data_IF_955864549290
#
_entry.id   IF_955864549290
#
_cell.length_a   1.000
_cell.length_b   1.000
_cell.length_c   1.000
_cell.angle_alpha   90.00
_cell.angle_beta   90.00
_cell.angle_gamma   90.00
#
_symmetry.space_group_name_H-M   'P 1'
#
loop_
_entity.id
_entity.type
_entity.pdbx_description
1 polymer ?
#
# COMPACT_ATOMS: atom_id res chain seq x y z
N UNK A 1 14.59 2.52 -15.78
CA UNK A 1 13.91 2.79 -14.41
C UNK A 1 12.30 3.21 -15.00
N UNK A 2 11.68 2.10 -14.50
CA UNK A 2 10.22 2.34 -15.14
C UNK A 2 9.58 2.90 -14.17
N UNK A 3 8.98 4.42 -14.63
CA UNK A 3 8.23 5.29 -13.82
C UNK A 3 7.34 4.23 -13.67
N UNK A 4 6.62 4.33 -11.77
CA UNK A 4 5.17 3.54 -11.61
C UNK A 4 3.71 4.47 -12.23
N UNK A 5 2.81 3.83 -13.06
CA UNK A 5 1.87 4.47 -13.66
C UNK A 5 0.68 4.43 -12.66
N UNK A 6 -0.18 5.68 -12.21
CA UNK A 6 -1.15 5.87 -11.89
C UNK A 6 -2.24 5.51 -12.75
N UNK A 7 -3.01 4.43 -12.09
CA UNK A 7 -3.92 3.84 -13.07
C UNK A 7 -5.25 4.32 -12.10
N UNK A 8 -5.72 5.38 -11.77
CA UNK A 8 -7.01 5.69 -10.94
C UNK A 8 -7.36 5.13 -9.71
N UNK A 9 -7.41 5.58 -8.91
CA UNK A 9 -8.07 4.46 -7.30
C UNK A 9 -7.17 2.93 -7.15
N UNK A 10 -6.38 2.79 -7.84
CA UNK A 10 -5.93 1.36 -7.84
C UNK A 10 -4.63 1.02 -7.82
N UNK A 11 -3.71 1.01 -6.92
CA UNK A 11 -2.71 0.11 -6.46
C UNK A 11 -1.68 -0.05 -7.30
N UNK A 12 -0.63 0.69 -6.47
CA UNK A 12 0.86 0.48 -7.07
C UNK A 12 1.27 -0.83 -6.58
N UNK A 13 1.84 -1.40 -7.74
CA UNK A 13 2.75 -2.52 -7.64
C UNK A 13 4.07 -2.20 -8.39
N UNK A 14 5.24 -2.75 -7.00
CA UNK A 14 6.39 -2.74 -7.01
C UNK A 14 7.01 -4.01 -7.19
N UNK A 15 7.35 -4.45 -8.14
CA UNK A 15 7.83 -5.58 -8.84
C UNK A 15 9.30 -5.72 -7.93
N UNK A 16 9.82 -7.07 -8.14
CA UNK A 16 11.41 -7.32 -6.83
C UNK A 16 11.97 -8.10 -7.93
N UNK A 17 12.87 -7.21 -8.40
CA UNK A 17 14.44 -8.09 -8.60
C UNK A 17 13.90 -8.32 -10.52
N UNK A 18 14.93 -8.33 -11.46
CA UNK A 18 14.87 -8.69 -12.79
C UNK A 18 14.72 -10.02 -13.31
N UNK A 19 15.25 -11.13 -12.15
CA UNK A 19 15.31 -12.73 -12.69
C UNK A 19 14.54 -13.98 -12.68
N UNK A 20 13.26 -13.05 -11.67
CA UNK A 20 12.46 -14.07 -11.12
C UNK A 20 11.25 -14.67 -11.87
N UNK A 21 11.56 -16.05 -12.46
CA UNK A 21 10.02 -16.47 -13.20
C UNK A 21 9.16 -15.95 -12.33
N UNK A 22 8.79 -16.21 -11.28
CA UNK A 22 7.84 -15.35 -10.24
C UNK A 22 7.93 -14.27 -9.10
N UNK A 23 7.24 -13.09 -10.07
CA UNK A 23 8.05 -12.36 -9.40
C UNK A 23 6.54 -11.83 -8.19
N UNK A 24 7.40 -11.90 -6.75
CA UNK A 24 5.82 -11.27 -5.72
C UNK A 24 6.10 -9.56 -6.17
N UNK A 25 4.81 -9.58 -5.83
CA UNK A 25 4.41 -7.56 -5.77
C UNK A 25 3.49 -7.53 -4.24
N UNK A 26 3.55 -6.51 -4.12
CA UNK A 26 2.78 -5.97 -3.19
C UNK A 26 1.57 -4.64 -3.67
N UNK A 27 0.24 -5.12 -3.43
CA UNK A 27 -1.19 -4.18 -3.45
C UNK A 27 -1.31 -3.56 -2.93
N UNK A 28 -1.09 -2.02 -3.18
CA UNK A 28 -1.74 -0.92 -2.35
C UNK A 28 -3.17 -0.79 -1.98
N UNK A 29 -4.22 -0.17 -1.41
CA UNK A 29 -5.45 0.25 -1.16
C UNK A 29 -6.16 -0.61 -2.67
N UNK A 30 -6.54 -1.47 -2.74
CA UNK A 30 -6.81 -2.43 -3.65
C UNK A 30 -8.14 -2.26 -3.73
N UNK A 31 -8.83 -1.26 -4.21
CA UNK A 31 -10.40 -1.15 -3.83
C UNK A 31 -11.16 -2.06 -5.00
N UNK A 32 -10.59 -1.62 -5.98
CA UNK A 32 -11.21 -2.56 -7.36
C UNK A 32 -10.77 -3.90 -7.71
N UNK A 33 -10.81 -5.05 -7.48
CA UNK A 33 -10.09 -6.17 -7.69
C UNK A 33 -10.50 -6.48 -9.63
N UNK A 34 -11.14 -5.85 -10.13
CA UNK A 34 -11.46 -6.13 -11.64
C UNK A 34 -9.88 -5.15 -12.30
N UNK A 35 -10.33 -4.07 -11.76
CA UNK A 35 -8.73 -2.90 -12.30
C UNK A 35 -7.48 -3.82 -12.05
N UNK A 36 -7.34 -3.90 -10.38
CA UNK A 36 -6.30 -4.42 -10.08
C UNK A 36 -5.74 -5.77 -11.14
N UNK A 37 -6.95 -7.00 -11.79
CA UNK A 37 -6.50 -8.19 -12.43
C UNK A 37 -6.03 -7.57 -14.08
N UNK A 38 -6.68 -6.20 -14.42
CA UNK A 38 -6.58 -5.73 -15.42
C UNK A 38 -5.34 -5.14 -15.63
N UNK A 39 -4.66 -4.42 -14.24
CA UNK A 39 -3.16 -3.60 -14.28
C UNK A 39 -1.80 -4.78 -13.81
N UNK A 40 -2.30 -5.93 -13.16
CA UNK A 40 -1.14 -6.99 -13.74
C UNK A 40 -0.98 -7.55 -14.60
N UNK A 41 -2.13 -7.67 -15.39
CA UNK A 41 -2.15 -8.35 -16.65
C UNK A 41 -1.24 -7.44 -17.55
N UNK A 42 -1.49 -6.10 -17.56
CA UNK A 42 -0.93 -5.32 -18.74
C UNK A 42 0.40 -4.58 -18.12
N UNK A 43 0.50 -4.74 -16.65
CA UNK A 43 2.32 -4.63 -15.95
C UNK A 43 3.03 -6.30 -16.70
N UNK A 44 2.20 -6.89 -16.58
CA UNK A 44 3.09 -8.01 -16.87
C UNK A 44 3.78 -8.53 -18.37
N UNK A 45 2.78 -7.82 -19.33
CA UNK A 45 2.91 -7.57 -20.67
C UNK A 45 3.77 -6.82 -21.45
N UNK A 46 3.96 -5.46 -20.58
CA UNK A 46 4.82 -4.47 -21.15
C UNK A 46 5.64 -4.42 -20.42
N UNK A 47 5.87 -4.81 -19.27
CA UNK A 47 7.31 -4.11 -18.64
C UNK A 47 7.93 -5.73 -18.02
N UNK A 48 7.25 -6.77 -18.28
CA UNK A 48 7.71 -8.12 -17.96
C UNK A 48 7.73 -9.14 -18.72
N UNK A 49 7.56 -8.96 -20.16
CA UNK A 49 7.42 -9.90 -21.12
C UNK A 49 6.51 -11.24 -21.31
N UNK A 50 5.34 -10.88 -20.63
CA UNK A 50 4.48 -11.74 -19.91
C UNK A 50 4.93 -12.49 -18.89
N UNK A 51 5.55 -12.55 -17.73
CA UNK A 51 6.15 -13.00 -16.71
C UNK A 51 5.11 -13.09 -15.81
N UNK A 52 4.58 -14.02 -15.05
CA UNK A 52 3.40 -13.83 -14.14
C UNK A 52 3.98 -13.11 -13.09
N UNK A 53 2.85 -11.73 -12.30
CA UNK A 53 2.94 -11.15 -11.60
C UNK A 53 1.89 -11.63 -10.29
N UNK A 54 2.69 -12.06 -9.09
CA UNK A 54 1.88 -12.94 -8.03
C UNK A 54 1.75 -11.92 -6.83
N UNK A 55 0.86 -11.62 -6.88
CA UNK A 55 0.39 -11.19 -5.19
C UNK A 55 0.80 -11.62 -4.38
N UNK A 56 1.40 -11.28 -3.10
CA UNK A 56 2.05 -12.17 -2.21
C UNK A 56 1.25 -11.00 -0.88
N UNK A 57 1.37 -9.59 -0.90
CA UNK A 57 0.87 -9.01 -0.23
C UNK A 57 -0.37 -7.71 -0.17
N UNK A 58 -0.91 -7.50 0.53
CA UNK A 58 -2.01 -6.23 0.47
C UNK A 58 -1.37 -5.07 1.58
N UNK A 59 -1.14 -3.90 1.43
CA UNK A 59 -0.93 -2.98 2.04
C UNK A 59 -2.13 -1.88 2.03
N UNK A 60 -2.84 -2.04 3.25
CA UNK A 60 -4.10 -1.02 2.84
C UNK A 60 -3.78 0.15 4.22
N UNK A 61 -4.33 1.38 3.82
CA UNK A 61 -3.59 2.50 4.28
C UNK A 61 -4.61 2.70 5.49
N UNK A 62 -6.40 2.65 4.92
CA UNK A 62 -7.20 2.42 6.03
C UNK A 62 -8.41 2.19 6.01
N UNK A 63 -8.68 1.55 6.70
CA UNK A 63 -10.45 1.07 6.57
C UNK A 63 -11.74 1.39 5.66
N UNK A 64 -11.53 2.38 4.90
CA UNK A 64 -12.84 2.97 4.20
C UNK A 64 -12.52 2.07 2.82
N UNK A 65 -14.10 2.07 2.00
CA UNK A 65 -14.06 1.07 1.64
C UNK A 65 -13.62 1.27 0.32
N UNK A 66 -12.87 2.38 -0.14
CA UNK A 66 -12.82 2.53 -1.70
C UNK A 66 -11.14 2.28 -1.41
N UNK A 67 -10.35 1.62 -0.46
CA UNK A 67 -8.88 1.33 0.21
C UNK A 67 -9.50 -0.07 -0.26
N UNK A 68 -10.12 -0.68 1.37
CA UNK A 68 -10.30 -1.94 1.54
C UNK A 68 -11.50 -3.03 0.71
N UNK A 69 -11.75 -2.43 0.12
CA UNK A 69 -13.24 -3.84 -0.35
C UNK A 69 -12.52 -4.55 -1.70
N UNK A 70 -11.70 -4.51 -2.18
CA UNK A 70 -10.60 -5.30 -3.09
C UNK A 70 -9.84 -6.62 -1.53
N UNK A 71 -9.58 -6.05 -0.34
CA UNK A 71 -9.19 -7.22 0.23
C UNK A 71 -9.47 -8.44 0.33
N UNK A 72 -10.88 -8.56 0.70
CA UNK A 72 -11.32 -9.71 0.79
C UNK A 72 -11.60 -10.54 -0.50
N UNK A 73 -12.05 -10.50 -1.68
CA UNK A 73 -12.20 -11.51 -3.01
C UNK A 73 -10.79 -11.02 -3.84
N UNK A 74 -9.91 -10.17 -3.24
CA UNK A 74 -8.35 -10.57 -4.03
C UNK A 74 -7.36 -11.75 -3.05
N UNK A 75 -7.81 -11.51 -1.84
CA UNK A 75 -7.66 -13.00 -0.77
C UNK A 75 -8.27 -14.17 -1.20
N UNK A 76 -9.64 -14.15 -2.02
CA UNK A 76 -10.30 -15.55 -1.91
C UNK A 76 -9.80 -16.06 -3.70
N UNK A 77 -9.60 -15.04 -4.20
CA UNK A 77 -8.81 -15.23 -5.71
C UNK A 77 -7.64 -15.57 -5.77
N UNK A 78 -6.91 -15.67 -4.83
CA UNK A 78 -4.81 -15.84 -5.00
C UNK A 78 -5.07 -16.54 -3.84
N UNK A 79 -5.77 -17.05 -2.77
CA UNK A 79 -5.71 -17.77 -1.59
C UNK A 79 -5.10 -17.27 -0.37
N UNK A 80 -4.78 -18.00 0.42
CA UNK A 80 -4.62 -17.92 2.02
C UNK A 80 -3.43 -17.48 2.06
N UNK A 81 -2.43 -17.16 1.13
CA UNK A 81 -0.99 -17.00 1.13
C UNK A 81 -1.01 -15.72 0.95
N UNK A 82 -1.84 -14.94 0.22
CA UNK A 82 -1.73 -13.98 0.25
C UNK A 82 -2.12 -12.88 1.38
N UNK A 83 -1.64 -12.76 1.93
CA UNK A 83 -1.60 -11.14 3.60
C UNK A 83 -2.01 -10.17 3.07
N UNK A 84 -3.19 -9.86 3.70
CA UNK A 84 -3.72 -8.52 4.07
C UNK A 84 -3.10 -7.61 5.63
N UNK A 85 -2.33 -6.53 5.58
CA UNK A 85 -1.77 -6.19 6.43
C UNK A 85 -2.55 -4.83 6.15
N UNK A 86 -2.49 -4.06 7.62
CA UNK A 86 -3.45 -2.45 7.90
C UNK A 86 -2.94 -2.32 9.47
N UNK A 87 -3.14 -1.29 9.48
CA UNK A 87 -3.14 -0.23 11.36
C UNK A 87 -3.97 -1.64 11.80
N UNK A 88 -3.21 -1.54 13.28
CA UNK A 88 -3.82 -2.31 14.35
C UNK A 88 -5.48 -1.60 14.79
N UNK A 89 -5.21 -0.31 14.72
CA UNK A 89 -6.50 0.19 15.29
C UNK A 89 -7.32 0.63 14.26
N UNK A 90 -7.24 0.00 12.97
CA UNK A 90 -8.25 0.76 12.11
C UNK A 90 -9.57 -0.27 11.31
N UNK A 91 -9.29 -1.60 12.39
CA UNK A 91 -9.94 -2.39 11.77
C UNK A 91 -10.19 -3.06 10.44
N UNK A 92 -9.37 -2.89 9.66
CA UNK A 92 -9.30 -3.06 7.83
C UNK A 92 -10.20 -4.38 7.60
N UNK A 93 -10.88 -4.32 6.68
CA UNK A 93 -11.51 -5.39 5.90
C UNK A 93 -10.65 -6.29 5.42
N UNK A 94 -10.86 -7.47 5.73
CA UNK A 94 -9.41 -8.78 5.91
C UNK A 94 -8.65 -8.80 6.04
N UNK A 95 -8.36 -8.28 7.06
CA UNK A 95 -6.86 -7.96 7.68
C UNK A 95 -6.64 -9.21 8.26
N UNK A 96 -5.43 -9.53 7.84
CA UNK A 96 -4.43 -11.02 8.47
C UNK A 96 -3.93 -10.73 9.36
N UNK A 97 -2.94 -9.37 9.44
CA UNK A 97 -1.39 -8.89 10.20
C UNK A 97 -1.75 -7.59 10.37
N UNK A 98 -2.42 -7.07 11.57
CA UNK A 98 -2.55 -5.70 11.99
C UNK A 98 -0.46 -5.59 12.16
N UNK A 99 -0.73 -4.17 11.66
CA UNK A 99 0.51 -3.78 11.94
C UNK A 99 0.53 -2.77 13.19
N UNK A 100 1.37 -2.65 13.81
CA UNK A 100 1.67 -1.55 14.76
C UNK A 100 2.80 0.06 13.88
N UNK A 101 2.77 0.81 14.83
CA UNK A 101 3.78 1.62 14.53
C UNK A 101 5.47 1.07 14.27
N UNK A 102 6.42 1.70 13.01
CA UNK A 102 7.58 0.53 13.00
C UNK A 102 7.92 -0.76 12.34
N UNK A 103 6.38 -0.99 12.42
CA UNK A 103 6.41 -2.95 11.96
C UNK A 103 7.30 -2.68 10.82
N UNK A 104 7.86 -3.87 10.43
CA UNK A 104 8.35 -4.08 9.12
C UNK A 104 7.20 -4.96 8.42
N UNK A 105 7.31 -4.91 7.13
CA UNK A 105 6.85 -6.15 6.19
C UNK A 105 8.04 -5.79 5.20
N UNK A 106 8.21 -7.49 4.62
CA UNK A 106 9.32 -7.76 3.76
C UNK A 106 8.28 -8.37 2.75
N UNK A 107 8.22 -7.90 1.47
CA UNK A 107 7.76 -8.20 0.32
C UNK A 107 9.00 -8.75 -0.87
N UNK A 108 9.19 -9.91 -0.69
CA UNK A 108 10.50 -9.80 -1.61
C UNK A 108 11.78 -9.30 -1.28
N UNK A 109 12.65 -8.34 -2.00
CA UNK A 109 13.55 -7.96 -1.05
C UNK A 109 13.26 -6.37 -0.93
N UNK A 110 11.82 -5.72 -1.07
CA UNK A 110 11.58 -4.71 -0.37
C UNK A 110 11.33 -4.78 0.99
N UNK A 111 11.68 -3.74 1.60
CA UNK A 111 11.36 -3.47 2.86
C UNK A 111 10.66 -2.17 2.99
N UNK A 112 9.15 -2.90 3.50
CA UNK A 112 8.40 -1.24 3.90
C UNK A 112 7.85 -1.36 5.27
N UNK A 113 7.99 -0.48 6.13
CA UNK A 113 7.82 0.24 7.21
C UNK A 113 6.38 0.82 7.39
N UNK A 114 5.55 0.43 7.63
CA UNK A 114 4.14 0.67 8.63
C UNK A 114 4.79 2.11 9.86
N UNK A 115 3.80 2.94 9.18
CA UNK A 115 4.34 4.45 9.98
C UNK A 115 2.72 4.68 10.50
N UNK A 116 2.29 4.95 11.90
CA UNK A 116 1.32 5.02 12.10
C UNK A 116 0.68 6.49 11.85
N UNK A 117 -0.29 6.36 11.30
CA UNK A 117 -0.42 8.05 10.73
C UNK A 117 -1.75 8.48 10.71
N UNK A 118 -2.77 8.86 12.36
CA UNK A 118 -3.92 9.05 13.04
C UNK A 118 -4.01 10.21 11.96
N UNK A 119 -5.38 10.42 11.57
CA UNK A 119 -6.24 11.91 11.45
C UNK A 119 -7.04 11.19 10.14
N UNK A 120 -6.97 10.92 9.46
CA UNK A 120 -8.42 10.63 8.32
C UNK A 120 -8.95 9.81 9.16
N UNK A 121 -8.48 8.75 9.40
CA UNK A 121 -9.44 7.70 9.82
C UNK A 121 -8.12 7.70 11.59
N UNK A 122 -8.60 7.13 12.85
CA UNK A 122 -7.86 6.79 13.97
C UNK A 122 -6.67 6.07 13.93
N UNK A 123 -6.67 4.76 12.80
CA UNK A 123 -5.97 3.67 12.95
C UNK A 123 -5.12 3.80 11.42
N UNK A 124 -5.18 5.06 10.01
CA UNK A 124 -4.75 5.39 9.33
C UNK A 124 -3.17 5.23 9.69
N UNK A 125 -2.56 4.32 8.48
CA UNK A 125 -1.29 4.00 8.06
C UNK A 125 -0.59 4.11 7.02
N UNK A 126 0.40 4.91 7.18
CA UNK A 126 1.70 5.09 5.95
C UNK A 126 1.88 4.20 5.53
N UNK A 127 2.43 4.00 4.31
CA UNK A 127 3.84 2.82 4.41
C UNK A 127 5.12 3.49 3.55
N UNK A 128 6.02 3.10 4.24
CA UNK A 128 7.31 3.85 3.64
C UNK A 128 7.98 2.62 3.15
N UNK A 129 8.01 2.54 1.75
CA UNK A 129 9.25 1.68 1.23
C UNK A 129 10.38 2.14 1.01
N UNK A 130 11.40 1.67 1.80
CA UNK A 130 13.13 1.76 1.61
C UNK A 130 13.45 1.20 0.51
N UNK A 131 13.90 2.68 -0.41
CA UNK A 131 15.29 1.85 -1.53
C UNK A 131 15.40 3.21 -2.02
N UNK A 132 16.19 3.16 -3.52
CA UNK A 132 16.35 4.21 -3.73
C UNK A 132 16.03 4.13 -5.19
N UNK A 133 14.94 5.22 -5.57
CA UNK A 133 14.81 5.93 -4.43
C UNK A 133 13.56 5.20 -3.69
N UNK A 134 13.58 6.14 -2.42
CA UNK A 134 11.65 5.47 -1.46
C UNK A 134 11.08 5.86 -1.78
N UNK A 135 9.92 5.32 -1.33
CA UNK A 135 8.41 5.63 -1.85
C UNK A 135 7.51 5.82 -0.67
N UNK A 136 6.88 6.61 -0.29
CA UNK A 136 5.96 6.65 0.85
C UNK A 136 4.29 6.45 -0.19
N UNK A 137 3.56 5.54 0.45
CA UNK A 137 1.65 5.58 0.64
C UNK A 137 1.03 6.16 1.40
N UNK A 138 0.59 7.16 1.56
CA UNK A 138 0.01 8.19 2.29
C UNK A 138 -1.39 7.81 2.15
N UNK A 139 -1.58 6.98 1.74
CA UNK A 139 -3.63 7.29 1.62
C UNK A 139 -4.36 8.23 1.35
N UNK A 140 -5.20 8.38 2.54
CA UNK A 140 -6.17 9.89 2.44
C UNK A 140 -5.17 10.98 3.55
N UNK A 141 -4.41 10.34 4.26
CA UNK A 141 -3.50 11.26 4.86
C UNK A 141 -2.91 12.22 4.63
N UNK A 142 -1.89 11.84 3.24
CA UNK A 142 -1.17 12.45 2.37
C UNK A 142 -0.90 12.74 0.70
N UNK A 143 -1.70 13.72 0.23
CA UNK A 143 -2.16 13.57 -1.19
C UNK A 143 -0.83 14.07 -2.11
N UNK A 144 -0.93 14.65 -3.16
CA UNK A 144 -0.20 15.13 -4.13
C UNK A 144 -0.90 16.68 -4.27
N UNK A 145 -0.44 17.40 -3.06
CA UNK A 145 -0.98 19.05 -2.92
C UNK A 145 -1.87 19.00 -1.73
N UNK A 146 -2.19 18.06 -1.03
CA UNK A 146 -3.21 18.50 -0.10
C UNK A 146 -3.26 17.10 0.72
N UNK A 147 -4.31 16.90 1.38
CA UNK A 147 -5.04 15.72 2.27
C UNK A 147 -6.16 15.16 2.33
N UNK A 148 -6.41 14.39 2.94
CA UNK A 148 -7.84 13.74 3.05
C UNK A 148 -8.80 14.66 4.61
N UNK A 149 -9.67 14.86 4.75
CA UNK A 149 -10.49 15.34 6.04
C UNK A 149 -10.34 14.48 7.09
N UNK A 150 -9.70 14.82 8.26
CA UNK A 150 -9.97 14.25 9.66
C UNK A 150 -11.22 14.07 10.17
N UNK A 151 -11.72 12.72 9.53
CA UNK A 151 -13.13 12.39 10.12
C UNK A 151 -13.11 11.63 11.44
N UNK A 152 -12.28 11.04 11.91
CA UNK A 152 -12.30 10.35 13.39
C UNK A 152 -10.56 11.67 14.16
N UNK A 153 -10.16 12.01 13.39
CA UNK A 153 -8.73 12.79 13.87
C UNK A 153 -9.04 14.43 14.16
N UNK A 154 -8.49 15.23 14.60
CA UNK A 154 -8.51 16.53 14.30
C UNK A 154 -7.43 17.68 13.59
N UNK A 155 -7.08 18.54 13.29
CA UNK A 155 -6.10 19.34 12.60
C UNK A 155 -4.86 18.92 13.61
N UNK A 156 -4.70 19.14 14.96
CA UNK A 156 -3.80 18.68 15.63
C UNK A 156 -2.61 17.54 15.35
N UNK A 157 -3.64 15.84 15.04
CA UNK A 157 -3.59 14.87 14.81
C UNK A 157 -2.87 14.64 13.45
N UNK A 158 -3.20 15.68 12.56
CA UNK A 158 -2.70 15.50 10.77
C UNK A 158 -1.22 16.27 11.14
N UNK A 159 -1.52 17.24 11.43
CA UNK A 159 -0.31 18.13 11.91
C UNK A 159 0.95 16.90 12.38
N UNK A 160 0.92 16.92 13.50
CA UNK A 160 1.54 15.79 13.95
C UNK A 160 1.85 14.35 13.16
N UNK A 161 1.02 13.80 12.49
CA UNK A 161 0.69 13.10 11.62
C UNK A 161 2.16 13.63 10.63
N UNK A 162 2.12 14.79 9.82
CA UNK A 162 2.87 15.48 8.79
C UNK A 162 4.17 14.84 9.46
N UNK A 163 4.01 15.83 10.29
CA UNK A 163 5.36 16.14 10.94
C UNK A 163 6.21 14.74 11.39
N UNK A 164 5.61 13.97 11.52
CA UNK A 164 6.28 12.47 11.19
C UNK A 164 6.68 12.04 9.92
N UNK A 165 6.09 12.37 9.53
CA UNK A 165 5.77 11.23 8.14
C UNK A 165 7.07 12.15 7.24
N UNK A 166 7.41 13.84 7.57
CA UNK A 166 8.05 14.49 7.03
C UNK A 166 9.54 13.64 7.61
N UNK A 167 9.73 13.65 8.69
CA UNK A 167 11.12 13.24 9.55
C UNK A 167 11.68 12.04 9.37
N UNK A 168 10.17 10.79 8.53
CA UNK A 168 10.96 9.82 8.33
C UNK A 168 11.05 9.57 7.07
N UNK A 169 10.82 10.57 5.72
CA UNK A 169 11.08 10.64 4.62
C UNK A 169 11.94 12.09 4.43
N UNK A 170 13.20 11.98 4.85
CA UNK A 170 14.17 13.20 4.54
C UNK A 170 14.43 13.40 3.50
N UNK A 171 14.14 14.64 2.65
CA UNK A 171 14.51 14.77 1.20
C UNK A 171 15.72 13.84 0.64
N UNK A 172 15.98 13.48 -0.35
CA UNK A 172 17.56 13.23 -0.97
C UNK A 172 18.34 14.21 -1.47
#
# INVERSE_FOLDING_TARGET
MTRPRHVGDVSWTCPIGPDAADRPVALVDPSDPTAVLAALSDLSRDHYGGAALRPVAILTTHKHWDHAAGNVPLREKFGRSLRVYGGEVDAVSGCTHPLRDGDEVRVGSLRVVALSAPGHTAGSTAFLVRGSPSALFGGDVLFCGGCGAPFEGCADDMGSTFAKLWRSCPPE
#
